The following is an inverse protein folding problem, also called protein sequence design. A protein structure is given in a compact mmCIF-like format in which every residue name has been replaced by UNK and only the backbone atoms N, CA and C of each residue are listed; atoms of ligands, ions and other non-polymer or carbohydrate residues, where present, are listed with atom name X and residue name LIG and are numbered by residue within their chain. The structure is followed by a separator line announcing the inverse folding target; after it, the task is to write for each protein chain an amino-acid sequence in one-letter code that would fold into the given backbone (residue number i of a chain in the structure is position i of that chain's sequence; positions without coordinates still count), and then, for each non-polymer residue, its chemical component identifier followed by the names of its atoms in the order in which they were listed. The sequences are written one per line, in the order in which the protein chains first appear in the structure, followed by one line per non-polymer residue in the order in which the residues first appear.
data_IF_898959561852
#
_entry.id   IF_898959561852
#
_cell.length_a   1.000
_cell.length_b   1.000
_cell.length_c   1.000
_cell.angle_alpha   90.00
_cell.angle_beta   90.00
_cell.angle_gamma   90.00
#
_symmetry.space_group_name_H-M   'P 1'
#
loop_
_entity.id
_entity.type
_entity.pdbx_description
1 polymer ?
#
# COMPACT_ATOMS: atom_id res chain seq x y z
N UNK A 1 -4.30 4.56 16.00
CA UNK A 1 -3.61 3.76 14.61
C UNK A 1 -3.92 2.84 14.62
N UNK A 2 -3.64 1.68 15.72
CA UNK A 2 -4.63 0.74 15.53
C UNK A 2 -5.44 0.17 15.23
N UNK A 3 -6.43 0.75 16.12
CA UNK A 3 -7.96 0.96 16.40
C UNK A 3 -8.38 1.74 14.71
N UNK A 4 -7.96 2.30 14.05
CA UNK A 4 -8.26 2.73 13.07
C UNK A 4 -8.05 1.76 11.74
N UNK A 5 -6.99 1.12 11.69
CA UNK A 5 -6.34 -0.39 11.00
C UNK A 5 -7.29 -1.35 11.18
N UNK A 6 -7.69 -1.25 12.06
CA UNK A 6 -9.13 -2.61 12.85
C UNK A 6 -10.44 -2.33 11.92
N UNK A 7 -10.61 -0.59 12.05
CA UNK A 7 -11.90 -0.13 11.49
C UNK A 7 -11.76 -0.57 10.20
N UNK A 8 -10.80 0.09 9.18
CA UNK A 8 -10.56 -0.16 7.80
C UNK A 8 -10.53 -1.56 7.32
N UNK A 9 -9.71 -2.30 8.08
CA UNK A 9 -9.98 -3.95 7.72
C UNK A 9 -11.22 -4.60 8.03
N UNK A 10 -12.42 -3.93 9.12
CA UNK A 10 -13.06 -4.76 9.27
C UNK A 10 -14.51 -4.86 8.27
N UNK A 11 -14.71 -3.03 8.10
CA UNK A 11 -15.87 -3.16 6.93
C UNK A 11 -15.34 -3.26 5.67
N UNK A 12 -14.25 -3.38 5.17
CA UNK A 12 -13.68 -4.08 3.76
C UNK A 12 -13.90 -5.57 3.83
N UNK A 13 -13.37 -6.43 5.06
CA UNK A 13 -13.82 -7.84 4.94
C UNK A 13 -15.56 -8.17 5.19
N UNK A 14 -16.32 -7.45 5.62
CA UNK A 14 -17.56 -7.18 5.81
C UNK A 14 -18.30 -7.37 4.34
N UNK A 15 -17.82 -6.17 3.67
CA UNK A 15 -18.12 -5.85 1.96
C UNK A 15 -17.50 -7.08 1.26
N UNK A 16 -16.48 -7.75 1.28
CA UNK A 16 -15.64 -8.59 0.60
C UNK A 16 -16.26 -9.98 0.96
N UNK A 17 -16.78 -9.90 2.07
CA UNK A 17 -17.95 -11.50 2.62
C UNK A 17 -19.13 -11.42 1.79
N UNK A 18 -19.41 -10.38 1.92
CA UNK A 18 -20.79 -10.43 0.99
C UNK A 18 -20.57 -10.32 -0.60
N UNK A 19 -19.54 -9.85 -1.18
CA UNK A 19 -19.23 -9.92 -2.90
C UNK A 19 -19.24 -11.68 -3.07
N UNK A 20 -18.37 -12.52 -1.97
CA UNK A 20 -18.29 -13.74 -2.41
C UNK A 20 -19.00 -14.43 -2.38
N UNK A 21 -19.91 -14.13 -0.90
CA UNK A 21 -21.39 -14.40 -0.59
C UNK A 21 -22.61 -14.71 -2.11
N UNK A 22 -22.51 -13.31 -2.88
CA UNK A 22 -22.90 -13.06 -3.84
C UNK A 22 -22.70 -13.96 -5.16
N UNK A 23 -21.32 -14.49 -5.27
CA UNK A 23 -20.96 -14.75 -6.47
C UNK A 23 -21.13 -16.55 -6.23
N UNK A 24 -21.59 -16.81 -4.53
CA UNK A 24 -21.28 -18.29 -4.50
C UNK A 24 -23.15 -18.59 -4.95
N UNK A 25 -23.82 -17.49 -4.87
CA UNK A 25 -25.04 -17.53 -4.68
C UNK A 25 -25.78 -17.54 -6.08
N UNK A 26 -25.17 -16.75 -6.90
CA UNK A 26 -25.37 -16.34 -8.56
C UNK A 26 -25.29 -17.35 -9.50
N UNK A 27 -26.40 -17.78 -9.93
CA UNK A 27 -26.83 -18.33 -11.27
C UNK A 27 -26.04 -18.71 -12.30
N UNK A 28 -26.11 -19.11 -13.18
CA UNK A 28 -25.35 -18.92 -14.70
C UNK A 28 -25.61 -17.84 -15.45
N UNK A 29 -26.82 -17.49 -15.55
CA UNK A 29 -26.73 -16.34 -16.16
C UNK A 29 -26.36 -14.85 -15.13
N UNK A 30 -26.74 -14.49 -14.01
CA UNK A 30 -25.16 -13.56 -13.21
C UNK A 30 -24.32 -13.97 -12.76
N UNK A 31 -24.07 -15.11 -12.69
CA UNK A 31 -22.64 -15.43 -12.72
C UNK A 31 -21.67 -14.64 -13.29
N UNK A 32 -21.25 -14.48 -14.54
CA UNK A 32 -20.22 -13.51 -15.17
C UNK A 32 -20.57 -11.95 -14.33
N UNK A 33 -21.20 -11.33 -14.32
CA UNK A 33 -21.75 -10.24 -13.92
C UNK A 33 -21.07 -10.00 -12.65
N UNK A 34 -21.80 -10.94 -11.64
CA UNK A 34 -21.07 -11.07 -10.20
C UNK A 34 -19.42 -11.53 -10.12
N UNK A 35 -19.15 -12.15 -10.95
CA UNK A 35 -17.27 -12.16 -11.07
C UNK A 35 -16.59 -10.94 -11.41
N UNK A 36 -17.26 -10.69 -12.34
CA UNK A 36 -16.29 -8.98 -12.57
C UNK A 36 -16.71 -7.95 -11.57
N UNK A 37 -18.04 -7.75 -11.08
CA UNK A 37 -18.02 -6.67 -10.31
C UNK A 37 -17.31 -7.10 -8.83
N UNK A 38 -17.25 -8.15 -8.18
CA UNK A 38 -16.60 -8.66 -7.01
C UNK A 38 -14.80 -8.79 -7.41
N UNK A 39 -14.11 -8.77 -8.48
CA UNK A 39 -12.83 -8.43 -8.80
C UNK A 39 -12.69 -7.18 -8.91
N UNK A 40 -13.47 -6.62 -9.35
CA UNK A 40 -13.15 -5.00 -9.59
C UNK A 40 -13.07 -4.13 -7.37
N UNK A 41 -14.04 -4.72 -7.22
CA UNK A 41 -14.33 -4.42 -5.51
C UNK A 41 -13.09 -5.21 -5.01
N UNK A 42 -12.65 -6.44 -5.07
CA UNK A 42 -11.64 -6.93 -4.58
C UNK A 42 -10.33 -6.06 -4.52
N UNK A 43 -9.74 -5.69 -6.34
CA UNK A 43 -9.07 -4.82 -6.25
C UNK A 43 -9.10 -3.52 -5.32
N UNK A 44 -10.46 -2.83 -5.48
CA UNK A 44 -10.44 -1.59 -4.89
C UNK A 44 -9.92 -1.30 -3.29
N UNK A 45 -10.33 -2.68 -3.05
CA UNK A 45 -10.39 -2.84 -1.34
C UNK A 45 -8.42 -3.31 -1.12
N UNK A 46 -8.28 -3.74 -1.77
CA UNK A 46 -6.46 -3.69 -1.78
C UNK A 46 -6.14 -2.71 -1.67
N UNK A 47 -6.22 -1.73 -3.08
CA UNK A 47 -5.46 -0.80 -3.68
C UNK A 47 -5.87 0.38 -2.03
N UNK A 48 -6.85 0.24 -1.81
CA UNK A 48 -7.23 1.23 -0.70
C UNK A 48 -7.35 1.11 0.37
N UNK A 49 -6.71 -0.03 1.35
CA UNK A 49 -6.42 -0.44 2.14
C UNK A 49 -4.98 -0.51 2.18
N UNK A 50 -4.16 -0.64 1.42
CA UNK A 50 -2.37 -0.69 1.27
C UNK A 50 -2.63 1.13 1.71
N UNK A 51 -3.05 2.05 0.44
CA UNK A 51 -2.84 3.39 0.52
C UNK A 51 -3.40 3.83 2.34
N UNK A 52 -4.48 3.42 2.69
CA UNK A 52 -5.01 4.26 3.87
C UNK A 52 -4.30 3.55 5.01
N UNK A 53 -3.73 2.67 5.13
CA UNK A 53 -2.93 1.82 6.44
C UNK A 53 -1.60 2.52 6.36
N UNK A 54 -0.71 2.83 5.10
CA UNK A 54 0.72 2.84 4.73
C UNK A 54 0.36 4.98 5.35
N UNK A 55 -0.13 5.39 4.89
CA UNK A 55 -0.51 6.80 5.14
C UNK A 55 -1.09 7.42 6.94
N UNK A 56 -1.72 6.03 7.49
CA UNK A 56 -1.77 6.44 8.63
C UNK A 56 -0.95 5.63 9.59
N UNK A 57 0.07 4.95 9.18
CA UNK A 57 0.95 4.45 9.73
C UNK A 57 2.42 5.92 9.59
N UNK A 58 2.31 6.97 8.72
CA UNK A 58 3.34 7.88 8.67
C UNK A 58 2.90 8.57 9.31
N UNK A 59 1.22 9.07 9.61
CA UNK A 59 0.61 9.82 10.09
C UNK A 59 1.05 9.77 11.99
N UNK A 60 1.34 8.56 12.20
CA UNK A 60 1.24 7.74 13.49
C UNK A 60 3.36 8.53 13.85
N UNK A 61 3.98 7.77 12.88
CA UNK A 61 5.08 8.11 13.36
C UNK A 61 5.66 9.98 13.64
N UNK A 62 5.08 10.76 12.42
CA UNK A 62 4.65 12.03 12.65
C UNK A 62 4.11 12.64 13.64
N UNK A 63 3.52 12.05 14.46
CA UNK A 63 2.94 12.49 15.56
C UNK A 63 3.67 12.08 17.20
N UNK A 64 4.84 10.66 16.87
CA UNK A 64 5.47 10.99 17.77
C UNK A 64 6.61 11.53 18.04
N UNK A 65 6.44 12.66 17.07
CA UNK A 65 7.24 13.80 17.24
C UNK A 65 8.51 13.63 17.00
N UNK A 66 9.61 12.65 16.86
CA UNK A 66 10.75 12.40 16.91
C UNK A 66 11.70 13.94 15.94
N UNK A 67 12.55 13.32 16.00
CA UNK A 67 13.91 14.11 15.35
C UNK A 67 14.38 13.38 13.98
N UNK A 68 14.68 13.41 12.87
CA UNK A 68 15.15 12.93 11.51
C UNK A 68 16.06 11.70 11.96
N UNK A 69 17.13 12.09 12.82
CA UNK A 69 18.25 11.48 13.31
C UNK A 69 17.70 9.93 14.09
N UNK A 70 16.70 10.22 14.75
CA UNK A 70 16.10 9.19 15.89
C UNK A 70 15.07 8.29 14.47
N UNK A 71 14.77 8.46 13.26
CA UNK A 71 14.35 7.49 12.27
C UNK A 71 14.92 6.91 11.79
N UNK A 72 14.07 5.46 11.44
CA UNK A 72 14.85 4.25 10.60
C UNK A 72 15.08 4.67 9.22
N UNK A 73 16.44 4.59 8.51
CA UNK A 73 16.87 5.02 7.30
C UNK A 73 15.44 5.09 5.93
N UNK A 74 14.42 4.46 6.52
CA UNK A 74 13.55 4.17 5.19
C UNK A 74 12.41 5.26 5.55
N UNK A 75 12.26 6.04 7.03
CA UNK A 75 11.52 6.95 7.24
C UNK A 75 12.08 8.40 7.06
N UNK A 76 13.30 8.56 7.62
CA UNK A 76 14.69 9.51 7.12
C UNK A 76 14.56 9.84 5.58
N UNK A 77 14.73 8.69 4.67
CA UNK A 77 14.37 9.16 3.37
C UNK A 77 13.22 9.91 2.43
N UNK A 78 11.91 9.16 3.21
CA UNK A 78 10.63 9.19 3.13
C UNK A 78 10.32 11.16 3.75
N UNK A 79 10.74 11.09 4.56
CA UNK A 79 10.78 12.65 5.38
C UNK A 79 11.47 13.77 4.15
N UNK A 80 12.77 13.27 3.65
CA UNK A 80 14.18 14.02 2.53
C UNK A 80 13.07 13.85 1.43
N UNK A 81 12.22 13.06 0.60
CA UNK A 81 12.29 12.36 -0.33
C UNK A 81 12.16 13.74 -1.61
N UNK A 82 11.32 15.41 -1.12
CA UNK A 82 11.22 16.07 -1.54
C UNK A 82 12.76 17.02 -1.87
N UNK A 83 13.61 17.18 -1.11
CA UNK A 83 14.91 17.45 -0.95
C UNK A 83 15.51 16.55 -1.87
N UNK A 84 15.41 15.39 -2.00
CA UNK A 84 16.06 14.51 -2.91
C UNK A 84 15.65 14.48 -4.49
N UNK A 85 14.51 14.65 -4.35
CA UNK A 85 13.90 14.65 -5.63
C UNK A 85 14.81 16.23 -6.67
N UNK A 86 14.27 17.46 -5.36
CA UNK A 86 15.33 18.55 -6.08
C UNK A 86 16.48 18.12 -6.33
N UNK A 87 17.37 17.66 -5.64
CA UNK A 87 18.69 17.69 -5.69
C UNK A 87 19.01 16.54 -7.34
N UNK A 88 17.91 15.38 -7.46
CA UNK A 88 18.29 14.88 -8.81
C UNK A 88 18.11 15.68 -9.49
N UNK A 89 16.93 16.33 -9.83
CA UNK A 89 16.27 17.32 -10.90
C UNK A 89 17.11 18.75 -11.44
N UNK A 90 18.10 18.66 -10.42
CA UNK A 90 19.10 20.07 -10.78
C UNK A 90 20.28 19.73 -10.55
N UNK A 91 21.09 20.66 -11.88
CA UNK A 91 22.69 20.67 -11.88
C UNK A 91 23.25 21.78 -11.12
N UNK A 92 22.12 22.61 -10.11
CA UNK A 92 22.63 23.91 -9.46
C UNK A 92 23.62 23.20 -8.21
N UNK A 93 24.63 23.59 -8.51
CA UNK A 93 25.98 23.50 -7.15
C UNK A 93 25.09 23.69 -5.61
N UNK A 94 24.43 24.87 -5.89
CA UNK A 94 24.07 25.58 -4.52
C UNK A 94 22.88 24.35 -3.92
N UNK A 95 22.13 23.66 -4.90
CA UNK A 95 20.96 22.92 -4.16
C UNK A 95 22.05 22.00 -3.39
N UNK A 96 22.98 21.12 -4.33
CA UNK A 96 23.54 19.72 -4.23
C UNK A 96 24.36 20.38 -2.49
N UNK A 97 25.03 21.40 -2.62
CA UNK A 97 25.62 22.02 -1.45
C UNK A 97 24.84 22.35 -0.05
N UNK A 98 23.46 22.89 -0.84
CA UNK A 98 22.03 22.53 0.67
C UNK A 98 21.97 21.33 1.32
N UNK A 99 21.79 20.19 0.51
CA UNK A 99 21.57 19.01 0.81
C UNK A 99 22.63 18.00 1.54
N UNK A 100 24.10 18.86 1.19
CA UNK A 100 25.13 18.49 2.04
C UNK A 100 24.58 18.75 3.42
N UNK A 101 24.67 20.16 3.62
CA UNK A 101 24.54 20.87 4.47
C UNK A 101 23.29 20.47 5.60
N UNK A 102 22.56 20.52 4.83
CA UNK A 102 21.29 19.73 6.16
C UNK A 102 21.92 18.58 6.63
N UNK A 103 22.34 17.32 5.34
CA UNK A 103 22.13 16.40 6.31
C UNK A 103 23.39 16.35 7.31
N UNK A 104 24.19 17.31 7.50
CA UNK A 104 25.39 17.71 8.29
C UNK A 104 24.86 18.04 9.50
N UNK A 105 23.84 18.82 9.64
CA UNK A 105 23.75 20.42 10.44
C UNK A 105 21.90 20.53 10.99
N UNK A 106 21.38 19.36 10.24
CA UNK A 106 19.96 19.97 10.45
C UNK A 106 19.09 18.03 10.92
N UNK A 107 19.62 17.42 10.75
CA UNK A 107 19.29 15.79 11.25
C UNK A 107 18.40 15.76 12.52
N UNK A 108 18.92 17.13 13.34
CA UNK A 108 18.05 17.28 14.33
C UNK A 108 16.92 18.41 14.47
N UNK A 109 16.33 18.32 13.40
CA UNK A 109 15.07 19.12 13.31
C UNK A 109 13.88 17.77 13.75
N UNK A 110 12.92 18.54 13.82
CA UNK A 110 11.50 17.33 13.73
C UNK A 110 11.38 16.69 12.75
N UNK A 111 10.83 15.49 12.46
CA UNK A 111 10.56 14.56 11.28
C UNK A 111 9.35 15.35 10.88
N UNK A 112 9.04 15.39 9.70
CA UNK A 112 7.47 16.09 8.56
C UNK A 112 7.57 15.40 7.82
N UNK A 113 6.55 14.99 7.11
CA UNK A 113 5.87 13.89 5.94
C UNK A 113 5.10 15.01 5.07
N UNK A 114 5.72 14.91 4.13
CA UNK A 114 4.60 15.83 2.85
C UNK A 114 2.93 14.57 2.74
N UNK A 115 2.49 15.85 2.17
CA UNK A 115 1.04 15.84 1.77
C UNK A 115 1.04 14.40 0.74
N UNK A 116 0.48 13.05 0.88
CA UNK A 116 0.70 12.66 -0.80
C UNK A 116 1.46 11.73 -0.46
N UNK A 117 2.55 11.45 0.83
CA UNK A 117 3.86 10.84 0.98
C UNK A 117 3.71 8.78 0.48
N UNK A 118 2.32 8.46 0.48
CA UNK A 118 2.13 7.58 -0.39
C UNK A 118 1.16 7.79 -1.25
N UNK A 119 1.73 7.23 -2.71
CA UNK A 119 1.23 7.23 -3.79
C UNK A 119 0.93 5.54 -4.64
N UNK A 120 -0.16 5.08 -4.81
CA UNK A 120 -0.61 4.03 -5.85
C UNK A 120 -0.63 3.80 -7.15
N UNK A 121 -0.35 5.14 -7.52
CA UNK A 121 -0.43 5.92 -9.08
C UNK A 121 -1.60 5.43 -9.53
N UNK A 122 -2.63 5.00 -9.26
CA UNK A 122 -4.08 4.31 -9.33
C UNK A 122 -4.11 3.34 -9.69
N UNK A 123 -2.69 2.44 -9.62
CA UNK A 123 -2.65 0.99 -10.44
C UNK A 123 -1.30 0.30 -9.31
N UNK A 124 -2.10 -0.21 -8.37
CA UNK A 124 -0.90 -0.79 -7.58
C UNK A 124 -0.80 -1.91 -8.01
N UNK A 125 0.41 -2.16 -8.33
CA UNK A 125 1.17 -3.18 -9.19
C UNK A 125 2.07 -3.65 -8.05
N UNK A 126 2.91 -4.86 -7.85
CA UNK A 126 3.91 -5.48 -7.21
C UNK A 126 4.58 -4.38 -6.90
N UNK A 127 5.12 -4.16 -7.90
CA UNK A 127 6.49 -3.04 -8.14
C UNK A 127 6.00 -1.64 -7.19
N UNK A 128 5.06 -1.27 -7.52
CA UNK A 128 4.45 -0.03 -7.09
C UNK A 128 4.28 -0.35 -4.97
N UNK A 129 3.76 -1.52 -4.51
CA UNK A 129 3.53 -2.34 -3.23
C UNK A 129 4.78 -2.20 -2.84
N UNK A 130 6.21 -2.62 -3.61
CA UNK A 130 7.22 -3.03 -2.88
C UNK A 130 8.04 -1.29 -2.55
N UNK A 131 7.55 -0.05 -3.44
CA UNK A 131 8.46 0.96 -3.33
C UNK A 131 7.68 1.43 -2.06
N UNK A 132 6.30 1.17 -1.80
CA UNK A 132 5.21 1.91 -0.62
C UNK A 132 6.34 1.19 0.68
N UNK A 133 6.59 -0.07 0.22
CA UNK A 133 6.91 -1.16 1.84
C UNK A 133 8.21 -0.57 1.98
N UNK A 134 9.06 -0.47 0.73
CA UNK A 134 10.75 0.21 1.21
C UNK A 134 10.81 1.66 2.18
N UNK A 135 9.65 2.44 1.24
CA UNK A 135 9.54 3.74 2.27
C UNK A 135 9.31 3.70 3.32
N UNK A 136 8.10 2.98 3.92
CA UNK A 136 8.02 3.05 4.62
C UNK A 136 8.70 1.74 6.28
N UNK A 137 9.78 0.78 5.69
CA UNK A 137 9.92 0.03 6.38
C UNK A 137 9.68 -0.93 6.33
N UNK A 138 8.68 -1.40 5.87
CA UNK A 138 7.75 -2.94 6.27
C UNK A 138 8.75 -3.91 4.86
N UNK A 139 8.82 -5.08 5.21
CA UNK A 139 9.53 -6.50 4.69
C UNK A 139 8.83 -6.62 3.29
N UNK A 140 9.57 -6.38 2.50
CA UNK A 140 8.32 -6.84 1.25
C UNK A 140 8.81 -8.70 0.78
N UNK A 141 9.70 -9.01 1.29
CA UNK A 141 10.24 -10.57 0.99
C UNK A 141 8.26 -11.71 1.36
N UNK A 142 8.07 -11.62 2.11
CA UNK A 142 6.54 -11.87 2.38
C UNK A 142 5.59 -12.50 1.13
N UNK A 143 6.17 -10.72 0.78
CA UNK A 143 4.97 -10.66 -0.82
C UNK A 143 5.56 -11.02 -2.21
N UNK A 144 6.80 -10.81 -2.54
CA UNK A 144 7.51 -11.15 -3.37
C UNK A 144 7.00 -12.43 -3.92
N UNK A 145 6.74 -13.99 -3.88
CA UNK A 145 6.45 -14.70 -4.31
C UNK A 145 4.51 -14.66 -5.09
N UNK A 146 4.11 -13.62 -4.57
CA UNK A 146 2.83 -13.21 -5.01
C UNK A 146 2.70 -12.27 -6.28
N UNK A 147 3.80 -11.41 -6.50
CA UNK A 147 3.76 -10.56 -7.05
C UNK A 147 3.13 -11.08 -8.74
N UNK A 148 3.40 -12.01 -9.46
CA UNK A 148 2.82 -12.35 -10.63
C UNK A 148 1.12 -12.51 -10.25
N UNK A 149 0.40 -13.21 -9.03
CA UNK A 149 -1.21 -12.92 -8.71
C UNK A 149 -1.72 -11.51 -8.53
N UNK A 150 -0.47 -10.87 -7.86
CA UNK A 150 -1.22 -9.25 -8.01
C UNK A 150 -1.00 -8.49 -9.28
N UNK A 151 0.22 -9.01 -10.31
CA UNK A 151 -0.13 -7.88 -11.42
C UNK A 151 -0.68 -8.71 -12.10
N UNK A 152 -0.67 -10.14 -12.49
CA UNK A 152 -1.40 -10.59 -13.63
C UNK A 152 -2.74 -11.62 -13.72
N UNK A 153 -3.22 -11.60 -12.44
CA UNK A 153 -4.75 -12.01 -12.27
C UNK A 153 -5.37 -10.62 -11.11
N UNK A 154 -5.14 -10.06 -10.52
CA UNK A 154 -6.02 -9.15 -9.73
C UNK A 154 -5.93 -7.83 -10.57
N UNK A 155 -4.65 -6.89 -10.61
CA UNK A 155 -4.61 -5.78 -11.22
C UNK A 155 -4.94 -5.87 -13.02
N UNK A 156 -4.87 -6.73 -13.59
CA UNK A 156 -5.35 -7.17 -15.09
C UNK A 156 -6.79 -7.09 -15.30
N UNK A 157 -7.46 -7.94 -14.38
CA UNK A 157 -8.27 -8.42 -14.49
C UNK A 157 -9.03 -6.96 -14.30
N UNK A 158 -8.79 -6.15 -12.77
CA UNK A 158 -9.54 -5.18 -12.98
C UNK A 158 -9.60 -4.40 -14.13
N UNK A 159 -8.26 -3.97 -14.47
CA UNK A 159 -8.16 -3.05 -15.57
C UNK A 159 -8.76 -3.94 -17.16
N UNK A 160 -8.68 -5.27 -17.42
CA UNK A 160 -9.93 -5.50 -18.51
C UNK A 160 -11.15 -5.32 -18.50
N UNK A 161 -11.54 -5.02 -16.61
CA UNK A 161 -12.72 -5.02 -16.87
C UNK A 161 -13.27 -3.37 -16.94
N UNK A 162 -12.78 -2.56 -16.13
CA UNK A 162 -12.72 -1.07 -16.18
C UNK A 162 -12.94 -0.71 -17.60
N UNK A 163 -11.67 -1.50 -18.85
CA UNK A 163 -11.99 -0.82 -20.25
C UNK A 163 -12.77 -1.53 -20.95
N UNK A 164 -14.30 -2.10 -20.46
CA UNK A 164 -15.00 -2.84 -20.96
C UNK A 164 -14.71 -4.28 -22.06
N UNK A 165 -13.38 -4.77 -21.76
CA UNK A 165 -12.95 -5.83 -22.46
C UNK A 165 -13.29 -7.24 -21.77
N UNK A 166 -14.15 -8.07 -22.25
CA UNK A 166 -14.44 -9.28 -21.92
C UNK A 166 -13.31 -10.01 -21.69
N UNK A 167 -13.57 -10.33 -20.24
CA UNK A 167 -12.73 -11.39 -19.16
C UNK A 167 -13.41 -12.69 -18.81
N UNK A 168 -13.30 -13.67 -19.50
CA UNK A 168 -13.52 -15.07 -18.93
C UNK A 168 -12.91 -15.46 -17.72
N UNK A 169 -14.25 -15.23 -16.45
CA UNK A 169 -13.03 -15.60 -14.72
C UNK A 169 -14.46 -16.80 -14.39
N UNK A 170 -13.95 -17.73 -13.77
CA UNK A 170 -14.79 -18.74 -13.14
C UNK A 170 -14.68 -18.65 -11.86
N UNK A 171 -15.73 -19.40 -10.92
CA UNK A 171 -15.94 -19.25 -9.65
C UNK A 171 -14.61 -19.61 -9.15
N UNK A 172 -14.13 -21.01 -9.28
CA UNK A 172 -12.88 -21.44 -8.63
C UNK A 172 -11.73 -20.57 -8.69
N UNK A 173 -11.28 -20.13 -9.79
CA UNK A 173 -10.22 -18.60 -10.06
C UNK A 173 -10.82 -17.65 -9.13
N UNK A 174 -11.54 -17.16 -9.28
CA UNK A 174 -12.59 -15.75 -8.17
C UNK A 174 -11.78 -16.40 -6.70
N UNK A 175 -12.26 -17.46 -6.09
CA UNK A 175 -12.43 -18.06 -4.07
C UNK A 175 -11.14 -18.22 -4.16
N UNK A 176 -10.13 -18.76 -5.23
CA UNK A 176 -8.57 -18.40 -5.16
C UNK A 176 -8.11 -17.00 -4.79
N UNK A 177 -8.10 -16.34 -5.96
CA UNK A 177 -7.86 -15.11 -5.71
C UNK A 177 -8.52 -14.11 -4.61
N UNK A 178 -9.66 -14.45 -4.14
CA UNK A 178 -10.24 -14.03 -3.12
C UNK A 178 -9.49 -14.07 -2.17
N UNK A 179 -8.99 -15.74 -1.65
CA UNK A 179 -8.74 -15.98 -0.40
C UNK A 179 -7.05 -15.40 -0.11
N UNK A 180 -6.24 -15.79 -1.26
CA UNK A 180 -5.19 -14.83 -1.24
C UNK A 180 -4.87 -13.37 -1.05
N UNK A 181 -5.64 -12.72 -2.00
CA UNK A 181 -5.69 -11.37 -1.34
C UNK A 181 -6.12 -10.91 0.42
N UNK A 182 -7.17 -11.66 0.73
CA UNK A 182 -7.86 -11.67 1.85
C UNK A 182 -6.35 -12.05 3.11
N UNK A 183 -5.94 -13.02 2.44
CA UNK A 183 -4.25 -13.27 3.26
C UNK A 183 -3.47 -12.40 3.44
N UNK A 184 -3.02 -11.58 1.91
CA UNK A 184 -2.00 -10.91 2.21
C UNK A 184 -2.62 -9.53 2.83
N UNK A 185 -4.19 -8.98 2.96
CA UNK A 185 -4.43 -7.79 3.43
C UNK A 185 -4.25 -8.33 5.36
N UNK A 186 -4.52 -9.34 5.59
CA UNK A 186 -4.00 -9.83 6.87
C UNK A 186 -2.63 -9.28 7.52
N UNK A 187 -1.69 -10.36 6.27
CA UNK A 187 -0.25 -10.23 6.88
C UNK A 187 -0.16 -8.56 6.67
N UNK A 188 -0.69 -7.86 5.42
CA UNK A 188 0.11 -6.30 5.56
C UNK A 188 -0.95 -5.61 7.06
N UNK A 189 -2.17 -5.52 7.61
CA UNK A 189 -2.41 -5.27 8.50
C UNK A 189 -1.59 -5.61 9.77
N UNK A 190 -1.01 -6.76 10.07
CA UNK A 190 -0.48 -7.51 11.17
C UNK A 190 0.83 -6.85 10.92
N UNK A 191 1.51 -7.03 9.75
CA UNK A 191 3.51 -6.12 9.92
C UNK A 191 3.29 -4.47 10.10
N UNK A 192 1.74 -3.60 9.52
CA UNK A 192 1.95 -2.44 9.75
C UNK A 192 1.70 -1.92 11.39
N UNK A 193 1.10 -2.63 11.73
CA UNK A 193 0.70 -2.70 13.10
C UNK A 193 1.71 -3.25 14.19
N UNK A 194 2.88 -3.61 13.66
CA UNK A 194 3.46 -4.64 14.43
C UNK A 194 4.40 -3.83 14.41
N UNK A 195 5.03 -2.65 13.39
CA UNK A 195 5.74 -1.88 13.05
C UNK A 195 5.82 -0.72 14.12
N UNK A 196 4.40 -0.34 14.18
CA UNK A 196 3.67 0.88 15.46
C UNK A 196 4.15 0.61 16.48
N UNK A 197 3.62 -0.83 16.77
CA UNK A 197 3.43 -0.92 18.38
C UNK A 197 4.98 -1.64 18.96
N UNK A 198 5.78 -2.01 17.89
CA UNK A 198 7.22 -2.16 18.08
C UNK A 198 8.09 -1.39 18.02
N UNK A 199 7.62 0.15 17.47
CA UNK A 199 8.62 1.04 17.45
C UNK A 199 9.50 0.95 16.31
N UNK A 200 9.71 0.13 14.87
CA UNK A 200 10.20 -0.36 14.53
C UNK A 200 10.47 0.75 13.21
N UNK A 201 9.79 1.75 13.37
CA UNK A 201 9.58 3.38 12.78
C UNK A 201 11.77 3.85 13.57
N UNK A 202 11.74 3.81 14.19
CA UNK A 202 13.10 4.14 15.03
C UNK A 202 14.37 3.61 14.52
N UNK A 203 15.32 4.22 14.57
CA UNK A 203 16.94 3.71 14.22
C UNK A 203 17.00 2.89 15.48
#
# INVERSE_FOLDING_TARGET
MVDYLYDEMGWRKKELSGLYTAVQLANDKKLPTALRCAVVMLYAHWEGYIKNASEAYVIYVQQQGLNLDQLNTNLLALSLRKKINDFLSSQKATLHVSLVDFMQKKLGEKATFGSGAINTKSNLDSQTLAQIFAAIGIEIKPYELKSNLIDTQLLRYRNNIAHGTYLSLDKKEYEALHSEIIGMLNQIHTDISNSALLGLYKK
#
